data_IF_947631144171
#
_entry.id   IF_947631144171
#
_cell.length_a   1.000
_cell.length_b   1.000
_cell.length_c   1.000
_cell.angle_alpha   90.00
_cell.angle_beta   90.00
_cell.angle_gamma   90.00
#
_symmetry.space_group_name_H-M   'P 1'
#
loop_
_entity.id
_entity.type
_entity.pdbx_description
1 polymer ?
#
# COMPACT_ATOMS: atom_id res chain seq x y z
N UNK A 1 -0.12 -8.98 3.25
CA UNK A 1 -0.13 -10.44 4.28
C UNK A 1 0.48 -11.41 3.41
N UNK A 2 1.36 -12.13 3.46
CA UNK A 2 1.72 -13.37 3.22
C UNK A 2 1.37 -14.37 4.10
N UNK A 3 0.50 -15.05 3.53
CA UNK A 3 -0.23 -16.27 4.40
C UNK A 3 0.99 -17.81 3.63
N UNK A 4 0.81 -18.32 4.39
CA UNK A 4 1.55 -19.76 4.62
C UNK A 4 0.57 -20.58 3.89
N UNK A 5 1.50 -21.71 3.18
CA UNK A 5 0.90 -22.35 2.41
C UNK A 5 -0.85 -23.23 2.99
N UNK A 6 -0.13 -23.59 4.56
CA UNK A 6 -1.21 -23.96 5.34
C UNK A 6 -2.36 -22.95 5.67
N UNK A 7 -2.55 -21.91 6.31
CA UNK A 7 -2.97 -21.02 6.33
C UNK A 7 -4.22 -20.77 5.16
N UNK A 8 -3.51 -20.49 4.23
CA UNK A 8 -4.25 -20.48 2.34
C UNK A 8 -5.14 -21.43 2.23
N UNK A 9 -4.50 -22.79 3.14
CA UNK A 9 -5.19 -23.94 2.61
C UNK A 9 -6.60 -24.18 3.62
N UNK A 10 -6.37 -23.41 4.63
CA UNK A 10 -7.27 -23.80 5.56
C UNK A 10 -8.52 -22.66 5.67
N UNK A 11 -8.01 -22.12 5.28
CA UNK A 11 -9.06 -20.31 4.78
C UNK A 11 -9.35 -20.60 3.41
N UNK A 12 -9.42 -21.29 2.41
CA UNK A 12 -9.99 -22.05 1.30
C UNK A 12 -10.78 -23.01 1.61
N UNK A 13 -10.59 -24.00 2.58
CA UNK A 13 -11.13 -24.96 3.02
C UNK A 13 -12.47 -24.46 3.87
N UNK A 14 -12.00 -23.45 4.89
CA UNK A 14 -13.15 -22.90 5.62
C UNK A 14 -14.48 -21.73 4.95
N UNK A 15 -13.61 -21.46 3.86
CA UNK A 15 -14.75 -20.54 2.56
C UNK A 15 -15.41 -21.55 1.99
N UNK A 16 -14.90 -22.41 1.32
CA UNK A 16 -15.75 -23.75 0.38
C UNK A 16 -16.79 -24.44 1.25
N UNK A 17 -16.38 -24.81 2.90
CA UNK A 17 -17.96 -25.05 3.67
C UNK A 17 -18.88 -23.85 4.07
N UNK A 18 -18.30 -22.77 3.81
CA UNK A 18 -19.05 -21.61 4.44
C UNK A 18 -19.86 -21.10 2.67
N UNK A 19 -19.37 -21.50 1.92
CA UNK A 19 -19.98 -21.13 0.69
C UNK A 19 -21.37 -22.37 0.32
N UNK A 20 -20.95 -24.02 0.72
CA UNK A 20 -21.51 -24.73 0.90
C UNK A 20 -22.65 -24.79 1.53
N UNK A 21 -22.76 -23.70 2.56
CA UNK A 21 -23.56 -23.98 4.13
C UNK A 21 -24.77 -22.80 3.36
N UNK A 22 -24.14 -21.59 2.91
CA UNK A 22 -25.12 -20.25 2.87
C UNK A 22 -24.61 -19.98 1.12
N UNK A 23 -23.83 -20.30 0.03
CA UNK A 23 -24.08 -20.68 -1.25
C UNK A 23 -25.67 -20.52 -1.75
N UNK A 24 -26.04 -20.15 -2.42
CA UNK A 24 -27.52 -20.09 -3.42
C UNK A 24 -26.96 -20.85 -3.86
N UNK A 25 -28.58 -21.55 -4.88
CA UNK A 25 -28.26 -21.99 -6.06
C UNK A 25 -28.04 -20.89 -7.46
N UNK A 26 -26.58 -20.28 -6.85
CA UNK A 26 -26.15 -19.70 -8.69
C UNK A 26 -26.69 -18.12 -8.42
N UNK A 27 -26.06 -17.31 -9.32
CA UNK A 27 -25.87 -15.92 -9.14
C UNK A 27 -27.30 -15.03 -10.04
N UNK A 28 -28.16 -14.56 -9.99
CA UNK A 28 -29.14 -13.97 -10.51
C UNK A 28 -28.25 -12.17 -10.18
N UNK A 29 -27.84 -11.54 -11.39
CA UNK A 29 -27.87 -9.77 -10.71
C UNK A 29 -28.11 -9.22 -11.99
N UNK A 30 -28.50 -8.50 -12.05
CA UNK A 30 -28.60 -6.78 -12.89
C UNK A 30 -27.37 -6.08 -12.49
N UNK A 31 -26.40 -5.95 -13.48
CA UNK A 31 -25.59 -4.97 -12.81
C UNK A 31 -25.57 -3.58 -14.07
N UNK A 32 -26.08 -2.72 -13.32
CA UNK A 32 -25.89 -1.56 -13.81
C UNK A 32 -24.76 -0.63 -14.29
N UNK A 33 -23.71 -0.31 -15.20
CA UNK A 33 -22.52 -0.14 -14.95
C UNK A 33 -22.81 1.47 -16.33
N UNK A 34 -22.95 2.74 -15.56
CA UNK A 34 -22.87 3.78 -16.20
C UNK A 34 -24.22 4.16 -17.12
N UNK A 35 -25.31 3.62 -16.75
CA UNK A 35 -26.46 3.57 -16.96
C UNK A 35 -26.79 2.27 -18.31
N UNK A 36 -25.81 1.66 -18.07
CA UNK A 36 -26.30 0.15 -19.21
C UNK A 36 -26.35 -1.22 -18.28
N UNK A 37 -27.77 -1.89 -18.53
CA UNK A 37 -27.76 -2.69 -17.67
C UNK A 37 -27.56 -3.98 -18.26
N UNK A 38 -27.17 -5.02 -17.65
CA UNK A 38 -26.49 -6.38 -17.57
C UNK A 38 -27.08 -7.22 -17.04
N UNK A 39 -27.69 -8.51 -17.14
CA UNK A 39 -28.04 -9.16 -16.55
C UNK A 39 -26.62 -10.60 -16.11
N UNK A 40 -26.30 -10.81 -15.51
CA UNK A 40 -25.41 -11.78 -15.28
C UNK A 40 -26.23 -12.94 -14.58
N UNK A 41 -26.21 -14.29 -14.72
CA UNK A 41 -26.94 -15.27 -14.75
C UNK A 41 -25.56 -16.68 -14.65
N UNK A 42 -25.60 -17.43 -13.47
CA UNK A 42 -24.93 -18.58 -13.66
C UNK A 42 -25.44 -19.33 -12.56
N UNK A 43 -25.04 -20.85 -12.79
CA UNK A 43 -25.36 -21.55 -11.63
C UNK A 43 -23.65 -21.57 -10.53
N UNK A 44 -22.66 -21.08 -10.93
CA UNK A 44 -21.34 -21.14 -10.03
C UNK A 44 -22.21 -19.74 -8.69
N UNK A 45 -21.25 -20.41 -7.61
CA UNK A 45 -21.29 -19.76 -6.55
C UNK A 45 -20.17 -18.28 -7.09
N UNK A 46 -19.21 -18.13 -8.29
CA UNK A 46 -18.77 -16.97 -8.34
C UNK A 46 -18.96 -16.56 -9.55
N UNK A 47 -19.24 -15.22 -10.01
CA UNK A 47 -19.10 -14.72 -11.03
C UNK A 47 -18.39 -13.17 -11.08
N UNK A 48 -17.38 -13.13 -12.17
CA UNK A 48 -16.47 -11.86 -12.17
C UNK A 48 -17.10 -11.28 -13.76
N UNK A 49 -17.45 -10.14 -13.33
CA UNK A 49 -17.69 -9.25 -14.27
C UNK A 49 -16.62 -7.82 -14.79
N UNK A 50 -16.21 -7.78 -15.73
CA UNK A 50 -15.55 -6.60 -16.11
C UNK A 50 -16.48 -5.89 -16.55
N UNK A 51 -16.04 -4.45 -15.59
CA UNK A 51 -17.07 -2.91 -15.49
C UNK A 51 -16.39 -1.97 -16.87
N UNK A 52 -16.90 -1.15 -17.81
CA UNK A 52 -16.45 -0.28 -18.66
C UNK A 52 -16.11 1.24 -17.89
N UNK A 53 -15.31 1.53 -18.13
CA UNK A 53 -14.62 2.72 -17.25
C UNK A 53 -14.31 3.95 -18.35
N UNK A 54 -14.91 4.85 -17.76
CA UNK A 54 -14.52 5.82 -18.47
C UNK A 54 -14.40 7.31 -17.44
N UNK A 55 -13.39 7.97 -18.55
CA UNK A 55 -13.03 9.48 -17.54
C UNK A 55 -13.97 10.01 -16.84
N UNK A 56 -13.61 10.21 -15.65
CA UNK A 56 -14.25 11.20 -14.75
C UNK A 56 -15.30 10.35 -13.45
N UNK A 57 -16.43 10.57 -13.26
CA UNK A 57 -17.41 9.67 -12.27
C UNK A 57 -18.25 8.51 -12.92
N UNK A 58 -17.60 7.35 -12.06
CA UNK A 58 -18.32 6.36 -12.61
C UNK A 58 -19.59 5.63 -11.80
N UNK A 59 -20.43 5.56 -12.61
CA UNK A 59 -21.54 4.74 -11.48
C UNK A 59 -21.42 3.21 -11.84
N UNK A 60 -21.88 2.41 -10.64
CA UNK A 60 -22.38 0.76 -10.44
C UNK A 60 -23.48 0.43 -9.52
N UNK A 61 -24.33 0.01 -10.30
CA UNK A 61 -25.52 -0.70 -9.42
C UNK A 61 -25.74 -1.90 -9.64
N UNK A 62 -25.88 -2.75 -8.50
CA UNK A 62 -26.27 -3.87 -8.60
C UNK A 62 -27.65 -4.65 -7.86
N UNK A 63 -28.18 -5.17 -8.54
CA UNK A 63 -29.54 -5.54 -8.43
C UNK A 63 -29.71 -7.43 -7.77
N UNK A 64 -29.85 -7.46 -6.62
CA UNK A 64 -30.02 -8.84 -6.58
C UNK A 64 -31.13 -9.40 -7.00
N UNK A 65 -31.36 -10.41 -7.84
CA UNK A 65 -32.56 -11.02 -8.39
C UNK A 65 -32.88 -12.02 -7.65
N UNK A 66 -31.78 -13.00 -6.78
CA UNK A 66 -31.99 -14.42 -5.89
C UNK A 66 -32.70 -14.00 -4.71
N UNK A 67 -33.69 -15.04 -3.95
CA UNK A 67 -34.19 -14.65 -2.65
C UNK A 67 -33.06 -15.19 -1.78
N UNK A 68 -31.25 -14.82 -2.19
CA UNK A 68 -30.41 -15.74 -0.93
C UNK A 68 -29.43 -13.84 -0.60
N UNK A 69 -28.59 -13.90 0.28
CA UNK A 69 -27.90 -13.16 0.12
C UNK A 69 -26.66 -13.16 -0.69
N UNK A 70 -25.91 -11.95 -1.68
CA UNK A 70 -25.08 -12.49 -2.19
C UNK A 70 -24.04 -10.98 -1.89
N UNK A 71 -22.63 -11.43 -1.84
CA UNK A 71 -21.34 -10.93 -1.53
C UNK A 71 -20.99 -10.05 -2.75
N UNK A 72 -20.68 -8.98 -2.54
CA UNK A 72 -20.21 -8.11 -4.14
C UNK A 72 -18.72 -7.47 -3.80
N UNK A 73 -17.93 -7.33 -4.31
CA UNK A 73 -16.55 -6.69 -4.22
C UNK A 73 -16.35 -6.07 -5.58
N UNK A 74 -15.85 -4.64 -4.84
CA UNK A 74 -15.51 -3.89 -6.34
C UNK A 74 -14.47 -3.92 -6.38
N UNK A 75 -13.70 -4.07 -6.95
CA UNK A 75 -11.93 -3.24 -7.45
C UNK A 75 -11.61 -2.43 -8.13
N UNK A 76 -11.38 -1.58 -8.03
CA UNK A 76 -10.73 -0.25 -9.20
C UNK A 76 -9.35 -0.77 -8.75
N UNK A 77 -8.64 -0.33 -10.04
CA UNK A 77 -7.50 -0.53 -10.23
C UNK A 77 -6.65 0.67 -11.12
N UNK A 78 -5.95 1.27 -10.91
CA UNK A 78 -5.32 2.43 -11.86
C UNK A 78 -3.57 3.10 -11.62
N UNK A 79 -3.33 3.73 -12.30
CA UNK A 79 -2.09 4.17 -12.08
C UNK A 79 -2.68 5.82 -12.10
N UNK A 80 -1.94 6.70 -11.09
CA UNK A 80 -2.30 8.20 -11.10
C UNK A 80 -1.74 8.59 -12.18
N UNK A 81 -2.05 10.32 -12.79
CA UNK A 81 -1.13 10.68 -13.47
C UNK A 81 -0.06 11.22 -12.57
N UNK A 82 1.45 11.07 -13.23
CA UNK A 82 2.48 11.89 -12.28
C UNK A 82 2.23 13.17 -12.00
N UNK A 83 2.30 13.24 -10.39
CA UNK A 83 2.13 14.62 -9.78
C UNK A 83 0.29 14.43 -9.06
N UNK A 84 -0.42 13.30 -9.42
CA UNK A 84 -1.42 13.28 -8.81
C UNK A 84 -1.38 12.59 -7.48
N UNK A 85 -0.47 11.91 -7.45
CA UNK A 85 -0.40 10.74 -5.99
C UNK A 85 -0.98 11.65 -4.51
N UNK A 86 -1.28 11.36 -3.91
CA UNK A 86 -1.86 11.56 -2.78
C UNK A 86 -1.24 10.91 -1.14
N UNK A 87 -0.84 11.61 -0.31
CA UNK A 87 -0.14 11.14 0.66
C UNK A 87 -1.45 10.69 1.69
N UNK A 88 -1.03 9.75 2.01
CA UNK A 88 -2.55 8.45 2.50
C UNK A 88 -1.85 7.72 3.80
N UNK A 89 -1.82 8.33 5.12
CA UNK A 89 -1.57 7.83 6.31
C UNK A 89 -2.87 7.23 7.07
N UNK A 90 -2.80 6.02 7.65
CA UNK A 90 -3.56 5.23 8.75
C UNK A 90 -2.76 5.04 9.50
N UNK A 91 -3.23 4.79 11.05
CA UNK A 91 -2.34 4.46 12.24
C UNK A 91 -0.23 5.07 12.07
N UNK A 92 -0.23 5.41 10.98
CA UNK A 92 1.44 6.28 11.25
C UNK A 92 1.21 7.72 10.01
N UNK A 93 2.42 8.20 10.67
CA UNK A 93 2.63 9.58 9.84
C UNK A 93 4.04 9.56 9.40
N UNK A 94 4.33 9.98 8.44
CA UNK A 94 5.63 10.22 8.11
C UNK A 94 5.92 11.57 7.54
N UNK A 95 7.23 12.30 8.07
CA UNK A 95 7.90 13.50 7.59
C UNK A 95 9.11 13.36 6.99
N UNK A 96 9.37 13.80 5.78
CA UNK A 96 10.86 13.75 4.91
C UNK A 96 11.53 15.15 4.59
N UNK A 97 12.94 15.07 5.61
CA UNK A 97 13.45 16.28 5.19
C UNK A 97 14.77 16.38 4.62
N UNK A 98 15.05 17.04 3.39
CA UNK A 98 15.72 16.79 2.54
C UNK A 98 17.07 17.58 3.10
N UNK A 99 18.28 17.52 3.44
CA UNK A 99 19.36 18.47 3.78
C UNK A 99 20.63 18.04 3.28
N UNK A 100 21.69 19.48 3.27
CA UNK A 100 22.90 18.83 2.84
C UNK A 100 23.79 18.32 3.62
N UNK A 101 25.05 17.86 3.74
CA UNK A 101 26.03 17.69 5.50
C UNK A 101 26.02 18.46 5.97
N UNK A 102 26.21 19.88 5.46
CA UNK A 102 26.25 20.60 6.43
C UNK A 102 25.02 21.52 7.20
N UNK A 103 23.88 20.62 6.89
CA UNK A 103 23.09 20.85 7.24
C UNK A 103 21.87 22.11 6.78
N UNK A 104 22.51 22.62 5.71
CA UNK A 104 21.50 23.40 4.78
C UNK A 104 20.55 22.94 4.23
N UNK A 105 19.38 23.85 4.12
CA UNK A 105 18.31 23.40 2.85
C UNK A 105 18.56 23.30 1.05
N UNK A 106 18.16 22.19 1.06
CA UNK A 106 18.54 21.81 -0.77
C UNK A 106 17.88 22.97 -1.49
N UNK A 107 18.08 23.67 -2.54
CA UNK A 107 17.45 23.65 -3.89
C UNK A 107 17.09 23.02 -4.73
N UNK A 108 16.00 22.49 -4.86
CA UNK A 108 15.79 21.28 -5.63
C UNK A 108 15.70 21.60 -7.26
N UNK A 109 15.63 23.28 -7.66
CA UNK A 109 15.67 23.41 -8.62
C UNK A 109 16.97 23.37 -9.27
N UNK A 110 17.78 23.69 -8.47
CA UNK A 110 19.57 23.43 -8.44
C UNK A 110 20.41 22.69 -7.71
N UNK A 111 21.04 21.03 -7.78
CA UNK A 111 21.67 20.66 -7.30
C UNK A 111 22.93 20.43 -7.85
N UNK A 112 24.11 20.58 -7.50
CA UNK A 112 25.56 20.52 -7.70
C UNK A 112 25.74 19.09 -8.01
N UNK A 113 26.13 18.58 -9.05
CA UNK A 113 27.19 17.07 -8.93
C UNK A 113 27.73 17.16 -7.73
N UNK A 114 27.61 15.34 -7.20
CA UNK A 114 28.12 15.66 -6.20
C UNK A 114 28.54 16.07 -5.06
N UNK A 115 26.78 17.02 -4.68
CA UNK A 115 26.30 17.14 -3.31
C UNK A 115 25.45 16.07 -2.62
N UNK A 116 26.63 15.55 -1.64
CA UNK A 116 26.21 15.19 -0.56
C UNK A 116 24.65 15.47 0.13
N UNK A 117 23.53 14.43 0.06
CA UNK A 117 22.12 14.78 0.86
C UNK A 117 22.55 13.74 1.85
N UNK A 118 21.35 14.16 2.86
CA UNK A 118 20.94 13.71 4.03
C UNK A 118 19.55 13.46 3.79
N UNK A 119 18.85 12.23 3.91
CA UNK A 119 17.13 11.96 3.99
C UNK A 119 17.16 12.05 5.35
N UNK A 120 15.87 13.01 6.27
CA UNK A 120 15.84 12.45 7.50
C UNK A 120 14.59 12.17 7.60
N UNK A 121 14.24 11.14 8.27
CA UNK A 121 12.72 10.59 7.86
C UNK A 121 12.66 10.18 9.62
N UNK A 122 11.22 11.13 9.53
CA UNK A 122 10.57 10.92 11.07
C UNK A 122 9.33 10.19 11.02
N UNK A 123 9.22 8.83 11.49
CA UNK A 123 7.96 8.48 11.48
C UNK A 123 7.68 8.45 12.71
N UNK A 124 6.03 8.16 12.93
CA UNK A 124 5.27 8.44 14.36
C UNK A 124 4.25 7.50 14.04
N UNK A 125 3.61 6.59 15.16
CA UNK A 125 2.56 5.76 15.70
C UNK A 125 1.91 6.16 15.92
N UNK A 126 0.39 6.66 15.42
CA UNK A 126 -0.07 7.89 15.17
C UNK A 126 -1.51 7.40 16.31
N UNK A 127 -1.35 5.68 16.90
CA UNK A 127 -2.20 5.01 17.30
C UNK A 127 -2.03 4.51 18.90
N UNK A 128 -2.78 4.34 19.26
CA UNK A 128 -2.64 3.26 20.86
C UNK A 128 -1.95 2.21 21.50
N UNK A 129 -2.25 1.36 19.78
CA UNK A 129 -1.65 0.29 19.74
C UNK A 129 0.10 -0.07 18.96
N UNK A 130 1.13 -0.96 19.86
CA UNK A 130 2.33 -1.08 18.89
C UNK A 130 1.80 -1.53 17.52
N UNK A 131 2.47 -1.22 16.66
CA UNK A 131 2.63 -1.59 15.26
C UNK A 131 4.41 -2.30 14.93
N UNK A 132 3.85 -3.51 14.82
CA UNK A 132 5.19 -4.41 14.26
C UNK A 132 5.62 -5.01 12.93
N UNK A 133 6.44 -4.95 12.31
CA UNK A 133 7.15 -5.04 11.07
C UNK A 133 6.78 -4.12 10.13
N UNK A 134 6.83 -2.63 10.68
CA UNK A 134 6.81 -1.25 9.84
C UNK A 134 7.77 -1.71 8.57
N UNK A 135 7.87 -1.66 7.77
CA UNK A 135 8.58 -1.54 6.08
C UNK A 135 8.54 -0.32 5.30
N UNK A 136 9.67 0.51 5.97
CA UNK A 136 9.62 1.85 5.01
C UNK A 136 11.00 1.67 3.81
N UNK A 137 10.39 1.91 2.63
CA UNK A 137 11.10 1.96 1.74
C UNK A 137 11.13 3.43 1.32
N UNK A 138 12.76 3.82 1.39
CA UNK A 138 13.23 5.20 0.66
C UNK A 138 13.51 5.02 -0.95
N UNK A 139 12.48 5.21 -2.01
CA UNK A 139 13.15 5.30 -2.83
C UNK A 139 13.81 6.65 -3.70
N UNK A 140 14.74 6.60 -4.39
CA UNK A 140 15.17 7.87 -4.57
C UNK A 140 15.38 7.97 -6.06
N UNK A 141 15.50 9.18 -6.59
CA UNK A 141 15.35 10.07 -7.87
C UNK A 141 16.09 9.09 -9.00
N UNK A 142 16.21 9.28 -9.74
CA UNK A 142 17.53 8.49 -11.16
C UNK A 142 18.37 9.87 -11.08
N UNK A 143 19.61 9.48 -10.95
CA UNK A 143 21.13 10.02 -10.88
C UNK A 143 21.40 10.48 -9.09
N UNK A 144 20.67 9.70 -8.65
CA UNK A 144 21.10 9.54 -7.03
C UNK A 144 22.02 8.39 -6.76
N UNK A 145 22.79 8.40 -5.88
CA UNK A 145 23.13 7.07 -5.33
C UNK A 145 23.49 7.42 -4.12
N UNK A 146 23.20 6.40 -3.21
CA UNK A 146 23.14 5.46 -2.11
C UNK A 146 24.60 5.43 -1.57
N UNK A 147 25.24 6.38 -0.52
CA UNK A 147 26.43 5.94 0.15
C UNK A 147 25.86 5.49 0.96
N UNK A 148 26.64 3.84 0.89
CA UNK A 148 26.75 3.09 2.21
C UNK A 148 27.31 3.74 3.39
N UNK A 149 26.71 4.03 4.11
CA UNK A 149 26.93 4.22 6.18
C UNK A 149 28.08 3.10 6.62
N UNK A 150 27.98 2.03 6.20
CA UNK A 150 28.96 1.07 6.29
C UNK A 150 30.74 1.33 6.31
N UNK A 151 30.65 2.18 5.14
CA UNK A 151 32.13 2.70 4.69
C UNK A 151 32.00 4.24 5.57
N UNK A 152 31.59 4.57 5.72
CA UNK A 152 31.58 6.32 6.32
C UNK A 152 30.68 6.42 7.56
N UNK A 153 31.34 6.89 8.46
CA UNK A 153 31.38 7.87 9.92
C UNK A 153 30.63 8.89 9.34
N UNK A 154 28.71 9.08 9.78
CA UNK A 154 28.02 10.14 9.66
C UNK A 154 27.76 10.83 11.31
N UNK A 155 28.59 10.51 12.05
CA UNK A 155 28.77 11.11 13.67
C UNK A 155 27.27 10.82 13.93
N UNK A 156 26.42 11.94 14.65
CA UNK A 156 25.31 11.88 15.45
C UNK A 156 24.21 11.15 14.82
N UNK A 157 24.55 11.08 13.81
CA UNK A 157 23.10 10.90 12.76
C UNK A 157 22.61 9.32 12.77
N UNK A 158 23.14 8.82 13.90
CA UNK A 158 23.23 7.33 13.81
C UNK A 158 22.25 6.71 14.87
N UNK A 159 21.48 7.46 15.39
CA UNK A 159 20.69 7.45 17.18
C UNK A 159 19.10 6.10 16.79
N UNK A 160 18.97 6.34 15.84
CA UNK A 160 17.57 5.42 15.92
C UNK A 160 17.50 4.66 14.64
N UNK A 161 18.52 2.94 14.98
CA UNK A 161 18.31 2.35 14.20
C UNK A 161 17.48 1.24 13.73
N UNK A 162 17.57 0.91 12.05
CA UNK A 162 16.59 -0.19 12.41
C UNK A 162 17.13 -1.19 12.78
N UNK A 163 16.26 -2.09 12.97
CA UNK A 163 16.42 -3.91 13.34
C UNK A 163 17.12 -4.52 12.63
N UNK A 164 16.57 -3.97 10.86
CA UNK A 164 17.14 -4.41 9.56
C UNK A 164 17.34 -3.64 8.85
N UNK A 165 18.17 -3.76 8.08
CA UNK A 165 18.53 -2.60 6.60
C UNK A 165 18.54 -3.66 5.50
N UNK A 166 18.06 -3.39 4.50
CA UNK A 166 18.49 -3.81 3.10
C UNK A 166 18.82 -2.47 2.27
N UNK A 167 19.47 -2.27 1.42
CA UNK A 167 20.41 -1.61 0.13
C UNK A 167 20.62 -1.70 -0.80
N UNK A 168 19.32 -1.35 -1.42
CA UNK A 168 19.43 -2.05 -3.20
C UNK A 168 19.87 -0.37 -3.93
N UNK A 169 20.27 -0.62 -5.39
CA UNK A 169 20.81 0.68 -6.32
C UNK A 169 19.99 1.71 -5.95
N UNK A 170 18.60 2.11 -6.16
CA UNK A 170 17.40 2.87 -6.33
C UNK A 170 16.86 2.68 -4.94
N UNK A 171 17.02 2.04 -3.57
CA UNK A 171 16.42 2.39 -2.55
C UNK A 171 16.93 1.51 -1.26
N UNK A 172 16.78 2.31 -0.04
CA UNK A 172 16.55 1.28 1.17
C UNK A 172 15.44 1.25 1.82
N UNK A 173 15.55 -0.05 2.16
CA UNK A 173 14.63 -0.82 2.93
C UNK A 173 14.64 -1.16 4.27
N UNK A 174 14.04 -0.35 5.43
CA UNK A 174 13.93 -0.08 6.98
C UNK A 174 13.04 -1.03 7.58
N UNK A 175 13.31 -1.97 8.52
CA UNK A 175 12.38 -2.58 8.87
C UNK A 175 12.49 -2.28 10.50
N UNK A 176 11.25 -1.98 11.23
CA UNK A 176 11.50 -1.79 12.37
C UNK A 176 9.78 -2.16 13.13
N UNK A 177 9.99 -1.99 14.45
CA UNK A 177 8.68 -2.01 15.50
C UNK A 177 8.49 -0.28 15.98
N UNK A 178 7.01 -0.09 15.77
CA UNK A 178 6.70 1.21 17.01
C UNK A 178 6.22 0.87 17.97
N UNK A 179 6.59 1.34 19.26
CA UNK A 179 5.48 0.93 19.75
C UNK A 179 4.17 2.64 19.73
N UNK A 180 2.84 2.20 20.89
CA UNK A 180 1.86 3.11 20.55
C UNK A 180 2.30 4.78 21.07
N UNK A 181 2.39 5.55 19.90
CA UNK A 181 2.73 6.87 20.34
C UNK A 181 4.36 7.03 19.79
N UNK A 182 4.76 6.28 19.94
CA UNK A 182 6.67 6.08 19.44
C UNK A 182 6.37 7.11 18.03
N UNK A 183 7.66 7.45 18.09
CA UNK A 183 8.40 8.49 16.98
C UNK A 183 9.83 8.07 17.56
N UNK A 184 10.06 7.44 15.48
CA UNK A 184 11.70 7.55 15.36
C UNK A 184 11.81 8.40 14.50
N UNK A 185 12.81 9.03 14.17
CA UNK A 185 14.12 8.98 13.34
C UNK A 185 15.16 8.89 12.46
#
# INVERSE_FOLDING_TARGET
DYMSTQTTAYALYAMSKFALKNGGKGIQVAVTNNGKTEAVTTNKSVADKKLVVKNGSNSVQIKNNNNNTIYVRVTNSGVLPIGEEKEMFTNLSAIVNYKTRAGANLNWNEIPQGTEIIAQITIRNTSNEPIENVALTQILPSGFEIMNSRFTDFGSYAENKADYIDIRDDRTNFYFGLKAGETRT
#
